data_IF_513920907138
#
_entry.id   IF_513920907138
#
_cell.length_a   1.000
_cell.length_b   1.000
_cell.length_c   1.000
_cell.angle_alpha   90.00
_cell.angle_beta   90.00
_cell.angle_gamma   90.00
#
_symmetry.space_group_name_H-M   'P 1'
#
loop_
_entity.id
_entity.type
_entity.pdbx_description
1 polymer ?
#
# COMPACT_ATOMS: atom_id res chain seq x y z
N UNK A 1 9.52 16.34 1.71
CA UNK A 1 8.73 15.51 1.72
C UNK A 1 8.62 14.18 2.77
N UNK A 2 8.30 13.81 3.45
CA UNK A 2 8.12 13.09 4.84
C UNK A 2 6.62 12.20 4.66
N UNK A 3 7.06 10.91 5.76
CA UNK A 3 5.61 10.13 5.44
C UNK A 3 4.24 10.67 6.29
N UNK A 4 4.42 11.70 7.02
CA UNK A 4 3.38 12.25 7.52
C UNK A 4 2.89 12.91 6.55
N UNK A 5 3.54 13.81 5.79
CA UNK A 5 3.35 14.80 4.94
C UNK A 5 2.37 13.85 3.42
N UNK A 6 2.89 12.90 3.29
CA UNK A 6 2.22 11.77 2.13
C UNK A 6 1.34 11.34 3.03
N UNK A 7 0.90 11.01 4.01
CA UNK A 7 -0.71 10.50 5.02
C UNK A 7 -1.33 11.77 4.47
N UNK A 8 -1.34 12.59 5.25
CA UNK A 8 -1.90 13.96 4.87
C UNK A 8 -2.55 13.80 3.69
N UNK A 9 -1.10 14.16 2.57
CA UNK A 9 -2.07 14.13 1.07
C UNK A 9 -2.99 12.85 0.96
N UNK A 10 -2.77 12.37 1.03
CA UNK A 10 -3.71 10.73 0.89
C UNK A 10 -5.03 10.64 1.37
N UNK A 11 -4.90 11.26 2.52
CA UNK A 11 -6.15 11.57 3.39
C UNK A 11 -7.14 13.12 2.46
N UNK A 12 -6.14 13.79 2.63
CA UNK A 12 -7.21 14.74 1.70
C UNK A 12 -7.65 14.38 0.64
N UNK A 13 -7.30 13.53 -0.35
CA UNK A 13 -7.56 12.86 -1.61
C UNK A 13 -9.28 12.02 -1.30
N UNK A 14 -8.80 11.19 -0.34
CA UNK A 14 -9.77 10.37 0.23
C UNK A 14 -10.86 10.60 0.64
N UNK A 15 -10.88 11.94 1.46
CA UNK A 15 -11.79 12.86 2.01
C UNK A 15 -12.43 14.08 0.78
N UNK A 16 -11.79 13.70 -0.43
CA UNK A 16 -12.09 15.15 -1.07
C UNK A 16 -12.28 16.28 -0.76
N UNK A 17 -11.81 16.84 0.42
CA UNK A 17 -11.98 18.05 0.88
C UNK A 17 -11.15 18.15 2.13
N UNK A 18 -10.08 19.66 2.56
CA UNK A 18 -9.27 19.63 3.54
C UNK A 18 -9.77 19.64 4.57
N UNK A 19 -11.14 20.10 4.42
CA UNK A 19 -11.90 20.21 6.18
C UNK A 19 -12.50 18.84 6.28
N UNK A 20 -12.52 18.24 5.55
CA UNK A 20 -13.21 16.84 5.53
C UNK A 20 -11.59 15.93 6.16
N UNK A 21 -10.58 16.27 5.40
CA UNK A 21 -9.42 14.97 5.63
C UNK A 21 -9.18 15.69 7.18
N UNK A 22 -9.02 17.26 7.49
CA UNK A 22 -8.59 17.82 8.69
C UNK A 22 -9.46 17.29 9.82
N UNK A 23 -10.63 17.05 9.79
CA UNK A 23 -11.34 16.35 11.04
C UNK A 23 -11.40 15.18 11.19
N UNK A 24 -10.98 14.16 10.19
CA UNK A 24 -10.11 12.75 10.25
C UNK A 24 -9.05 12.74 10.74
N UNK A 25 -8.11 13.69 10.15
CA UNK A 25 -7.16 13.91 11.20
C UNK A 25 -6.82 14.53 12.54
N UNK A 26 -7.88 14.47 12.84
CA UNK A 26 -7.76 15.43 14.66
C UNK A 26 -7.21 16.79 14.44
N UNK A 27 -7.04 17.59 13.48
CA UNK A 27 -6.33 18.74 13.12
C UNK A 27 -7.25 19.57 12.45
N UNK A 28 -7.01 21.43 12.55
CA UNK A 28 -7.45 22.10 12.36
C UNK A 28 -7.42 22.27 10.78
N UNK A 29 -8.34 22.64 10.18
CA UNK A 29 -7.75 23.41 8.24
C UNK A 29 -6.68 23.95 8.20
N UNK A 30 -6.44 25.21 9.33
CA UNK A 30 -5.29 25.90 8.79
C UNK A 30 -3.87 25.13 8.41
N UNK A 31 -3.07 24.69 9.64
CA UNK A 31 -2.22 23.85 9.50
C UNK A 31 -2.09 22.67 8.49
N UNK A 32 -3.17 21.76 8.27
CA UNK A 32 -3.03 20.85 6.98
C UNK A 32 -3.04 21.41 5.96
N UNK A 33 -3.99 22.54 5.60
CA UNK A 33 -3.59 23.49 4.30
C UNK A 33 -2.11 23.96 4.15
N UNK A 34 -1.50 24.48 5.52
CA UNK A 34 -0.13 24.84 4.89
C UNK A 34 0.77 23.85 4.90
N UNK A 35 0.44 22.64 5.29
CA UNK A 35 1.63 21.38 5.11
C UNK A 35 1.07 21.25 3.34
N UNK A 36 0.48 20.92 2.95
CA UNK A 36 -0.30 20.60 1.36
C UNK A 36 0.37 21.62 0.76
N UNK A 37 0.34 22.99 1.01
CA UNK A 37 1.23 24.22 0.24
C UNK A 37 2.87 23.62 0.00
N UNK A 38 3.43 23.57 1.27
CA UNK A 38 4.94 23.05 1.62
C UNK A 38 5.17 21.44 0.88
N UNK A 39 4.25 20.75 0.91
CA UNK A 39 4.09 19.88 -0.26
C UNK A 39 4.41 19.94 -1.34
N UNK A 40 3.89 21.07 -2.10
CA UNK A 40 3.45 21.02 -3.30
C UNK A 40 5.59 22.12 -3.69
N UNK A 41 5.73 23.31 -2.96
CA UNK A 41 6.63 24.11 -2.70
C UNK A 41 8.22 22.61 -2.78
N UNK A 42 7.83 21.82 -1.98
CA UNK A 42 8.75 20.84 -2.31
C UNK A 42 9.25 20.20 -3.33
N UNK A 43 7.47 19.93 -4.09
CA UNK A 43 7.65 18.55 -5.35
C UNK A 43 7.99 19.72 -6.67
N UNK A 44 7.72 21.08 -6.29
CA UNK A 44 8.15 21.84 -7.37
C UNK A 44 7.08 22.10 -8.28
N UNK A 45 5.69 21.54 -8.37
CA UNK A 45 5.20 21.65 -9.00
C UNK A 45 3.29 21.48 -8.12
N UNK A 46 2.83 22.20 -8.83
CA UNK A 46 1.28 21.71 -8.09
C UNK A 46 0.27 20.59 -8.13
N UNK A 47 0.06 20.23 -7.28
CA UNK A 47 -0.43 18.65 -7.15
C UNK A 47 -2.19 19.11 -6.94
N UNK A 48 -2.70 19.83 -6.71
CA UNK A 48 -4.19 20.18 -6.73
C UNK A 48 -4.64 21.15 -8.01
N UNK A 49 -5.52 21.21 -8.34
CA UNK A 49 -6.54 21.99 -8.79
C UNK A 49 -6.92 22.98 -8.43
N UNK A 50 -6.76 24.13 -9.05
CA UNK A 50 -7.08 25.35 -7.71
C UNK A 50 -8.29 25.91 -8.42
N UNK A 51 -9.39 26.62 -7.23
CA UNK A 51 -10.90 26.96 -7.72
C UNK A 51 -11.66 26.39 -7.77
N UNK A 52 -11.23 24.83 -7.24
CA UNK A 52 -12.49 23.84 -7.50
C UNK A 52 -12.78 23.58 -5.47
N UNK A 53 -14.13 23.41 -5.53
CA UNK A 53 -14.97 23.47 -4.25
C UNK A 53 -14.46 22.21 -3.27
N UNK A 54 -14.27 20.46 -4.09
CA UNK A 54 -13.56 19.75 -4.10
C UNK A 54 -11.79 19.64 -4.44
N UNK A 55 -11.46 18.54 -3.90
CA UNK A 55 -10.09 18.51 -4.08
C UNK A 55 -9.81 17.82 -5.74
N UNK A 56 -9.61 18.13 -6.79
CA UNK A 56 -9.20 17.55 -7.71
C UNK A 56 -7.45 17.75 -7.87
N UNK A 57 -7.24 16.29 -8.39
CA UNK A 57 -5.78 16.16 -8.56
C UNK A 57 -5.22 16.92 -9.87
N UNK A 58 -3.80 17.34 -9.79
CA UNK A 58 -3.20 17.71 -10.66
C UNK A 58 -2.84 16.69 -11.53
N UNK A 59 -2.07 15.89 -13.00
CA UNK A 59 -1.78 14.85 -13.32
C UNK A 59 0.01 14.58 -12.59
N UNK A 60 0.81 15.39 -11.80
CA UNK A 60 1.65 15.36 -10.57
C UNK A 60 0.89 14.74 -9.62
N UNK A 61 -0.38 15.53 -9.17
CA UNK A 61 -0.71 15.10 -8.01
C UNK A 61 -1.30 13.49 -8.18
N UNK A 62 -1.98 13.28 -9.05
CA UNK A 62 -2.45 11.84 -9.71
C UNK A 62 -1.50 10.44 -9.43
N UNK A 63 0.32 10.99 -10.04
CA UNK A 63 1.56 10.26 -10.18
C UNK A 63 1.85 10.62 -8.48
N UNK A 64 1.53 11.25 -7.60
CA UNK A 64 2.55 11.22 -6.69
C UNK A 64 1.47 10.18 -5.28
N UNK A 65 -0.21 10.64 -5.92
CA UNK A 65 -0.63 9.70 -4.78
C UNK A 65 -0.87 7.87 -5.19
N UNK A 66 -0.34 7.49 -6.38
CA UNK A 66 -0.16 6.19 -6.67
C UNK A 66 0.93 6.28 -5.56
N UNK A 67 2.11 6.53 -5.55
CA UNK A 67 3.22 6.45 -4.95
C UNK A 67 3.71 6.01 -3.38
N UNK A 68 2.64 7.59 -3.08
CA UNK A 68 2.50 7.75 -1.49
C UNK A 68 1.79 6.74 -0.92
N UNK A 69 0.52 6.12 -1.92
CA UNK A 69 -0.05 4.90 -1.13
C UNK A 69 1.25 4.02 -0.56
N UNK A 70 1.55 3.45 -2.02
CA UNK A 70 2.68 2.16 -1.69
C UNK A 70 3.70 2.68 -0.90
N UNK A 71 4.51 4.12 -0.48
CA UNK A 71 5.43 4.37 0.32
C UNK A 71 4.77 4.07 1.63
N UNK A 72 3.38 4.33 1.96
CA UNK A 72 2.80 4.19 3.14
C UNK A 72 2.44 3.13 3.71
N UNK A 73 2.15 2.02 2.68
CA UNK A 73 1.97 0.81 2.90
C UNK A 73 3.25 -0.24 2.76
N UNK A 74 4.26 0.39 2.42
CA UNK A 74 5.69 -0.14 2.53
C UNK A 74 6.37 0.13 3.75
N UNK A 75 6.19 1.29 4.56
CA UNK A 75 6.78 1.76 6.18
C UNK A 75 5.64 1.09 6.72
N UNK A 76 4.35 0.77 6.52
CA UNK A 76 3.33 -0.01 7.67
C UNK A 76 3.61 -1.78 7.87
N UNK A 77 4.32 -1.81 6.54
CA UNK A 77 4.61 -3.22 6.48
C UNK A 77 6.39 -3.20 7.35
N UNK A 78 7.21 -2.66 7.15
CA UNK A 78 8.34 -2.29 7.58
C UNK A 78 8.27 -2.76 9.43
N UNK A 79 7.42 -1.29 9.52
CA UNK A 79 7.40 -1.17 10.92
C UNK A 79 6.68 -2.75 11.96
N UNK A 80 5.82 -3.27 11.28
CA UNK A 80 5.16 -4.69 11.64
C UNK A 80 6.26 -5.63 11.64
N UNK A 81 7.38 -5.76 10.61
CA UNK A 81 8.03 -6.79 10.05
C UNK A 81 9.60 -6.24 11.61
N UNK A 82 9.79 -5.05 11.81
CA UNK A 82 10.44 -4.50 12.93
C UNK A 82 10.06 -5.21 14.26
N UNK A 83 8.57 -4.86 14.53
CA UNK A 83 8.07 -5.29 15.70
C UNK A 83 7.82 -6.84 16.00
N UNK A 84 7.64 -7.55 15.03
CA UNK A 84 7.85 -9.27 14.96
C UNK A 84 9.12 -9.79 15.04
N UNK A 85 9.91 -8.84 14.70
CA UNK A 85 11.48 -9.66 14.59
C UNK A 85 12.10 -8.90 16.39
N UNK A 86 11.47 -8.07 16.89
CA UNK A 86 11.79 -7.46 18.23
C UNK A 86 10.90 -8.47 19.30
N UNK A 87 9.88 -9.26 18.95
CA UNK A 87 9.21 -9.61 20.14
C UNK A 87 9.54 -11.32 19.57
N UNK A 88 10.53 -11.56 18.67
CA UNK A 88 10.64 -13.24 18.58
C UNK A 88 9.54 -14.20 17.90
N UNK A 89 8.63 -13.40 17.40
CA UNK A 89 7.47 -14.70 17.79
C UNK A 89 6.45 -14.90 16.52
N UNK A 90 6.74 -14.05 16.03
CA UNK A 90 5.58 -14.27 14.65
C UNK A 90 6.15 -13.26 13.30
N UNK A 91 5.84 -14.54 12.36
CA UNK A 91 5.99 -13.85 10.77
C UNK A 91 4.69 -13.26 10.02
N UNK A 92 4.49 -12.79 9.79
CA UNK A 92 3.63 -12.30 8.40
C UNK A 92 3.93 -12.64 7.17
N UNK A 93 3.41 -13.81 7.07
CA UNK A 93 3.72 -14.23 5.33
C UNK A 93 2.78 -13.57 4.27
N UNK A 94 3.22 -12.36 3.49
CA UNK A 94 2.00 -11.80 2.34
C UNK A 94 1.97 -12.41 1.35
N UNK A 95 0.37 -12.81 0.89
CA UNK A 95 -0.12 -13.74 -0.19
C UNK A 95 -0.45 -13.29 -1.33
N UNK A 96 -0.12 -12.81 -2.51
CA UNK A 96 -0.98 -12.34 -3.44
C UNK A 96 -1.77 -13.51 -4.21
N UNK A 97 -2.98 -13.15 -4.42
CA UNK A 97 -3.51 -14.46 -5.26
C UNK A 97 -4.48 -14.25 -5.92
N UNK A 98 -4.53 -14.54 -7.62
CA UNK A 98 -5.42 -14.45 -8.68
C UNK A 98 -6.52 -15.00 -8.35
N UNK A 99 -7.84 -14.17 -8.37
CA UNK A 99 -9.22 -14.88 -7.96
C UNK A 99 -9.63 -16.49 -8.53
N UNK A 100 -8.99 -16.99 -9.51
CA UNK A 100 -9.61 -17.88 -10.58
C UNK A 100 -8.35 -19.01 -10.07
N UNK A 101 -7.90 -18.96 -8.76
CA UNK A 101 -6.83 -19.75 -8.19
C UNK A 101 -7.31 -20.69 -6.81
N UNK A 102 -8.39 -21.34 -7.07
CA UNK A 102 -9.44 -21.40 -6.71
C UNK A 102 -9.28 -21.91 -4.91
N UNK A 103 -10.03 -21.21 -4.00
CA UNK A 103 -10.02 -20.87 -2.62
C UNK A 103 -10.00 -21.92 -2.07
N UNK A 104 -10.23 -22.65 -2.09
CA UNK A 104 -9.93 -24.31 -1.75
C UNK A 104 -8.32 -24.62 -1.30
N UNK A 105 -7.93 -24.62 -2.26
CA UNK A 105 -6.37 -25.86 -2.36
C UNK A 105 -5.68 -24.25 -1.34
N UNK A 106 -5.34 -23.62 -1.72
CA UNK A 106 -4.81 -22.05 -1.31
C UNK A 106 -5.06 -22.46 0.95
N UNK A 107 -6.60 -22.70 0.90
CA UNK A 107 -6.56 -22.61 1.81
C UNK A 107 -6.25 -23.85 3.12
N UNK A 108 -6.45 -25.34 2.39
CA UNK A 108 -5.95 -26.16 2.61
C UNK A 108 -4.18 -26.06 2.91
N UNK A 109 -3.40 -25.40 1.79
CA UNK A 109 -1.92 -25.44 1.93
C UNK A 109 -1.70 -24.46 3.22
N UNK A 110 -2.24 -23.22 3.40
CA UNK A 110 -2.38 -22.53 3.95
C UNK A 110 -2.44 -22.99 6.03
N UNK A 111 -3.65 -23.80 6.30
CA UNK A 111 -4.07 -24.76 7.21
C UNK A 111 -2.98 -25.60 7.50
N UNK A 112 -2.47 -26.14 6.36
CA UNK A 112 -0.87 -27.35 6.66
C UNK A 112 0.34 -26.96 7.18
N UNK A 113 0.38 -25.83 6.85
CA UNK A 113 1.38 -24.62 6.81
C UNK A 113 1.28 -24.12 8.42
N UNK A 114 0.29 -23.57 9.12
CA UNK A 114 0.00 -23.05 9.72
C UNK A 114 0.71 -24.39 11.19
N UNK A 115 -0.18 -25.58 10.95
CA UNK A 115 0.01 -26.54 11.64
C UNK A 115 1.79 -27.12 12.33
N UNK A 116 2.44 -26.73 10.96
CA UNK A 116 3.91 -26.70 11.26
C UNK A 116 4.52 -25.32 11.45
N UNK A 117 3.63 -24.55 11.33
CA UNK A 117 4.77 -22.68 11.91
C UNK A 117 3.43 -22.33 12.58
N UNK A 118 2.72 -22.49 13.60
CA UNK A 118 1.58 -21.87 14.40
C UNK A 118 1.99 -20.53 14.68
N UNK A 119 3.12 -19.95 14.87
CA UNK A 119 3.13 -18.30 15.35
C UNK A 119 3.46 -17.37 13.17
N UNK A 120 2.90 -18.43 12.11
CA UNK A 120 3.31 -17.31 11.24
C UNK A 120 1.45 -17.34 10.81
N UNK A 121 1.61 -15.58 11.17
CA UNK A 121 0.42 -15.37 9.98
C UNK A 121 0.22 -15.29 8.81
N UNK A 122 -0.68 -15.33 8.40
CA UNK A 122 -0.90 -14.68 6.28
C UNK A 122 -1.70 -13.53 6.65
N UNK A 123 -1.44 -12.80 5.45
CA UNK A 123 -1.86 -11.38 4.94
C UNK A 123 -2.13 -11.83 3.62
N UNK A 124 -3.56 -12.04 2.94
CA UNK A 124 -4.41 -12.71 1.45
C UNK A 124 -4.16 -10.85 1.00
N UNK A 125 -3.93 -10.97 0.00
CA UNK A 125 -4.59 -10.01 -1.35
C UNK A 125 -4.61 -10.53 -2.38
N UNK A 126 -6.15 -10.50 -3.06
CA UNK A 126 -6.15 -10.18 -4.12
C UNK A 126 -6.14 -9.46 -5.21
N UNK A 127 -5.83 -10.29 -6.68
CA UNK A 127 -5.44 -9.11 -7.98
C UNK A 127 -5.57 -9.93 -8.60
N UNK A 128 -5.27 -9.32 -10.31
CA UNK A 128 -4.86 -9.85 -11.55
C UNK A 128 -3.61 -10.14 -11.20
N UNK A 129 -2.88 -10.82 -12.29
CA UNK A 129 -1.31 -11.33 -12.66
C UNK A 129 -0.64 -10.29 -12.42
N UNK A 130 -0.71 -8.87 -13.23
CA UNK A 130 0.13 -7.80 -13.69
C UNK A 130 0.02 -7.05 -12.16
N UNK A 131 -0.68 -6.92 -11.18
CA UNK A 131 -1.09 -6.32 -10.13
C UNK A 131 0.00 -7.20 -9.30
N UNK A 132 -0.52 -8.19 -9.05
CA UNK A 132 0.73 -8.98 -8.04
C UNK A 132 1.69 -9.09 -8.59
N UNK A 133 2.76 -9.07 -9.41
CA UNK A 133 3.83 -9.06 -9.53
C UNK A 133 4.27 -8.04 -9.29
N UNK A 134 3.86 -7.21 -9.76
CA UNK A 134 4.14 -5.32 -9.43
C UNK A 134 4.36 -5.12 -8.06
N UNK A 135 3.44 -5.59 -7.25
CA UNK A 135 3.48 -5.91 -5.84
C UNK A 135 4.60 -6.70 -5.18
N UNK A 136 4.68 -7.88 -5.61
CA UNK A 136 6.06 -8.90 -5.20
C UNK A 136 7.34 -7.93 -5.57
N UNK A 137 7.72 -7.11 -6.95
CA UNK A 137 8.23 -6.60 -7.38
C UNK A 137 9.25 -5.27 -6.45
N UNK A 138 7.76 -4.77 -5.68
CA UNK A 138 7.69 -3.99 -4.92
C UNK A 138 8.15 -4.23 -3.46
N UNK A 139 7.85 -5.24 -3.18
CA UNK A 139 7.93 -6.25 -2.00
C UNK A 139 7.21 -6.24 -1.28
N UNK A 140 5.50 -5.50 -1.52
CA UNK A 140 4.99 -5.47 -0.51
C UNK A 140 4.34 -6.85 -0.18
N UNK A 141 4.25 -7.72 -1.10
CA UNK A 141 4.05 -9.27 -1.10
C UNK A 141 5.03 -10.13 -1.36
N UNK A 142 5.16 -10.78 -0.29
CA UNK A 142 6.62 -11.85 -0.58
C UNK A 142 6.70 -13.28 -1.61
N UNK A 143 5.02 -13.78 -1.69
CA UNK A 143 4.86 -14.62 -2.75
C UNK A 143 3.64 -14.29 -3.68
N UNK A 144 3.62 -14.96 -4.72
CA UNK A 144 2.43 -14.40 -5.63
C UNK A 144 2.16 -16.10 -6.32
N UNK A 145 0.35 -16.17 -5.85
CA UNK A 145 -0.13 -17.43 -7.05
C UNK A 145 -0.90 -16.64 -8.12
N UNK A 146 -0.18 -17.00 -9.13
CA UNK A 146 -0.39 -16.75 -10.69
C UNK A 146 -0.32 -17.48 -11.76
N UNK A 147 -1.48 -17.35 -12.47
CA UNK A 147 -1.60 -18.72 -13.91
C UNK A 147 -0.63 -18.09 -14.93
N UNK A 148 -0.01 -19.14 -15.85
CA UNK A 148 0.84 -18.83 -16.71
C UNK A 148 0.11 -18.70 -17.75
N UNK A 149 0.58 -18.02 -19.15
CA UNK A 149 1.82 -17.91 -19.36
C UNK A 149 1.71 -16.10 -18.11
N UNK A 150 3.06 -15.70 -17.94
CA UNK A 150 3.43 -14.20 -17.61
C UNK A 150 4.98 -14.01 -17.99
N UNK A 151 5.17 -12.51 -17.90
CA UNK A 151 6.98 -12.21 -17.69
C UNK A 151 8.05 -12.39 -16.67
N UNK A 152 9.04 -13.57 -16.51
CA UNK A 152 9.10 -13.23 -15.31
C UNK A 152 10.55 -13.15 -14.77
N UNK A 153 10.42 -11.38 -15.76
CA UNK A 153 11.49 -10.57 -15.37
C UNK A 153 12.12 -10.75 -13.85
N UNK A 154 13.17 -11.07 -13.44
CA UNK A 154 13.34 -10.50 -12.14
C UNK A 154 12.91 -11.41 -10.99
N UNK A 155 11.83 -12.49 -11.00
CA UNK A 155 11.21 -13.16 -10.31
C UNK A 155 11.58 -14.74 -10.53
N UNK A 156 11.68 -15.49 -9.15
CA UNK A 156 12.08 -17.20 -9.11
C UNK A 156 10.37 -17.54 -9.39
N UNK A 157 10.28 -18.55 -10.34
CA UNK A 157 9.00 -19.03 -10.26
C UNK A 157 9.20 -20.81 -10.38
N UNK A 158 8.21 -21.08 -9.40
CA UNK A 158 8.24 -22.72 -9.17
C UNK A 158 6.83 -22.98 -10.06
N UNK A 159 6.47 -23.95 -10.79
CA UNK A 159 5.14 -24.58 -10.94
C UNK A 159 4.75 -25.40 -10.22
#
# INVERSE_FOLDING_TARGET
>A
MDLKQLSYFVTVIQEGTISGAARKLHLTQPPLSAQMKLLEEEAGCLLFERGSRHVQLTAAGQMLYGRAVKMLELADITARELKDYRDGTAGVLRLGVVSSVGSTYLIHAVQDFQKQYPHIDFELTEGNTYQLLEQLSSGLIELALVRTPFSKQGLTSVP
#
